data_IF_148661293374
#
_entry.id   IF_148661293374
#
_cell.length_a   1.000
_cell.length_b   1.000
_cell.length_c   1.000
_cell.angle_alpha   90.00
_cell.angle_beta   90.00
_cell.angle_gamma   90.00
#
_symmetry.space_group_name_H-M   'P 1'
#
loop_
_entity.id
_entity.type
_entity.pdbx_description
1 polymer ?
#
# COMPACT_ATOMS: atom_id res chain seq x y z
N UNK A 1 -16.70 3.09 -51.63
CA UNK A 1 -15.86 3.30 -50.99
C UNK A 1 -15.92 2.62 -49.38
N UNK A 2 -16.42 0.78 -49.18
CA UNK A 2 -17.10 1.01 -48.00
C UNK A 2 -16.75 -0.59 -47.27
N UNK A 3 -15.10 -0.81 -47.46
CA UNK A 3 -15.36 -2.06 -47.08
C UNK A 3 -13.81 -1.27 -45.95
N UNK A 4 -12.78 -0.41 -45.51
CA UNK A 4 -11.80 0.09 -45.10
C UNK A 4 -11.81 0.62 -43.31
N UNK A 5 -13.48 -0.02 -43.20
CA UNK A 5 -13.49 0.59 -42.00
C UNK A 5 -13.78 -0.56 -40.94
N UNK A 6 -13.70 -1.86 -41.03
CA UNK A 6 -13.98 -3.12 -40.74
C UNK A 6 -12.72 -3.23 -40.04
N UNK A 7 -11.05 -3.20 -40.49
CA UNK A 7 -9.99 -3.43 -39.35
C UNK A 7 -9.81 -2.88 -38.64
N UNK A 8 -10.44 -1.37 -38.28
CA UNK A 8 -10.31 -0.77 -37.17
C UNK A 8 -11.06 -0.72 -35.97
N UNK A 9 -12.09 -1.53 -36.29
CA UNK A 9 -13.10 -1.74 -35.42
C UNK A 9 -12.68 -2.96 -34.81
N UNK A 10 -11.93 -3.98 -35.24
CA UNK A 10 -11.74 -5.48 -34.50
C UNK A 10 -10.19 -5.52 -34.22
N UNK A 11 -9.49 -4.30 -34.28
CA UNK A 11 -8.03 -4.19 -33.70
C UNK A 11 -8.64 -3.42 -32.21
N UNK A 12 -9.31 -2.79 -32.36
CA UNK A 12 -9.98 -1.77 -30.46
C UNK A 12 -10.52 -3.11 -29.89
N UNK A 13 -11.41 -4.18 -30.27
CA UNK A 13 -11.40 -5.40 -29.82
C UNK A 13 -10.76 -6.47 -29.25
N UNK A 14 -9.29 -6.12 -29.19
CA UNK A 14 -8.07 -6.61 -28.35
C UNK A 14 -7.71 -5.52 -27.41
N UNK A 15 -7.87 -4.60 -27.29
CA UNK A 15 -7.61 -3.28 -26.34
C UNK A 15 -8.69 -3.65 -25.47
N UNK A 16 -9.47 -4.21 -25.21
CA UNK A 16 -10.71 -4.38 -23.88
C UNK A 16 -9.67 -5.66 -22.76
N UNK A 17 -9.40 -6.54 -23.39
CA UNK A 17 -8.54 -7.36 -22.23
C UNK A 17 -7.51 -7.01 -21.56
N UNK A 18 -6.95 -6.22 -21.77
CA UNK A 18 -5.71 -5.25 -21.24
C UNK A 18 -5.87 -4.67 -20.23
N UNK A 19 -7.33 -4.11 -19.94
CA UNK A 19 -7.51 -2.96 -18.98
C UNK A 19 -8.13 -4.23 -17.70
N UNK A 20 -7.86 -5.35 -17.96
CA UNK A 20 -8.28 -6.29 -16.79
C UNK A 20 -7.27 -6.92 -15.51
N UNK A 21 -6.24 -5.66 -16.08
CA UNK A 21 -4.82 -5.91 -15.22
C UNK A 21 -4.88 -4.75 -14.28
N UNK A 22 -5.97 -4.56 -13.78
CA UNK A 22 -6.21 -4.08 -12.16
C UNK A 22 -6.03 -4.65 -11.76
N UNK A 23 -4.43 -4.81 -11.02
CA UNK A 23 -3.67 -5.35 -9.83
C UNK A 23 -4.46 -5.17 -8.78
N UNK A 24 -4.71 -6.20 -7.94
CA UNK A 24 -6.42 -5.93 -6.72
C UNK A 24 -5.66 -4.66 -6.52
N UNK A 25 -6.37 -3.72 -6.44
CA UNK A 25 -7.25 -2.43 -5.41
C UNK A 25 -7.61 -3.14 -4.15
N UNK A 26 -6.07 -3.75 -3.46
CA UNK A 26 -5.86 -4.35 -2.51
C UNK A 26 -5.59 -3.02 -1.69
N UNK A 27 -6.33 -2.20 -1.42
CA UNK A 27 -5.66 -1.05 -0.99
C UNK A 27 -5.06 -0.75 0.23
N UNK A 28 -4.09 -0.08 0.93
CA UNK A 28 -3.60 0.32 2.19
C UNK A 28 -5.00 1.01 2.63
N UNK A 29 -5.27 0.66 3.85
CA UNK A 29 -6.72 2.23 4.52
C UNK A 29 -6.12 3.22 4.02
N UNK A 30 -6.86 3.94 3.62
CA UNK A 30 -7.06 5.20 3.40
C UNK A 30 -6.91 5.78 4.52
N UNK A 31 -6.44 7.20 5.07
CA UNK A 31 -6.79 7.70 6.25
C UNK A 31 -7.64 8.32 6.48
N UNK A 32 -8.28 8.38 7.71
CA UNK A 32 -9.74 9.24 7.88
C UNK A 32 -10.97 7.94 7.69
N UNK A 33 -10.47 6.19 7.30
CA UNK A 33 -10.93 5.35 7.12
C UNK A 33 -11.09 4.47 8.45
N UNK A 34 -12.47 4.35 8.93
CA UNK A 34 -12.19 3.34 10.51
C UNK A 34 -11.49 2.28 10.10
N UNK A 35 -11.43 1.33 9.09
CA UNK A 35 -9.74 0.84 9.05
C UNK A 35 -8.21 1.08 8.84
N UNK A 36 -8.02 2.72 8.68
CA UNK A 36 -6.86 2.88 9.11
C UNK A 36 -6.74 3.50 10.55
N UNK A 37 -8.06 3.75 11.28
CA UNK A 37 -8.50 3.99 12.50
C UNK A 37 -7.62 2.61 13.63
N UNK A 38 -8.46 1.44 13.10
CA UNK A 38 -7.74 0.33 13.19
C UNK A 38 -6.56 -0.26 13.04
N UNK A 39 -6.05 0.31 12.03
CA UNK A 39 -4.45 -0.43 11.88
C UNK A 39 -3.45 0.76 12.94
N UNK A 40 -3.79 1.84 13.30
CA UNK A 40 -3.03 3.02 14.17
C UNK A 40 -3.46 2.59 15.20
N UNK A 41 -4.29 1.87 16.03
CA UNK A 41 -5.08 1.13 17.10
C UNK A 41 -3.96 -0.14 17.11
N UNK A 42 -3.75 -0.47 16.18
CA UNK A 42 -2.42 -1.87 15.83
C UNK A 42 -1.06 -1.71 16.32
N UNK A 43 -0.75 -0.32 16.00
CA UNK A 43 0.56 0.21 15.96
C UNK A 43 0.35 0.51 17.79
N UNK A 44 0.07 1.32 18.09
CA UNK A 44 -0.22 1.94 19.39
C UNK A 44 -0.33 0.71 20.26
N UNK A 45 -0.83 -0.59 20.44
CA UNK A 45 -0.54 -1.25 21.20
C UNK A 45 0.11 -2.14 20.83
N UNK A 46 1.50 -1.75 20.24
CA UNK A 46 2.78 -2.70 19.67
C UNK A 46 3.76 -1.67 20.27
N UNK A 47 3.05 -0.35 20.66
CA UNK A 47 4.05 0.62 21.52
C UNK A 47 4.59 1.47 20.32
N UNK A 48 4.27 1.39 19.26
CA UNK A 48 4.76 2.33 18.13
C UNK A 48 3.22 3.35 17.84
N UNK A 49 3.94 4.81 18.41
CA UNK A 49 3.16 6.07 18.20
C UNK A 49 3.65 7.07 17.21
N UNK A 50 2.97 6.57 15.93
CA UNK A 50 3.09 7.31 14.40
C UNK A 50 2.61 8.10 14.73
N UNK A 51 2.23 9.57 13.86
CA UNK A 51 1.49 10.64 13.40
C UNK A 51 1.46 9.21 11.92
N UNK A 52 0.10 9.83 11.94
CA UNK A 52 -1.29 9.33 10.23
C UNK A 52 -0.15 9.20 9.14
N UNK A 53 0.40 10.59 9.02
CA UNK A 53 1.21 10.11 7.66
C UNK A 53 2.76 9.49 7.34
N UNK A 54 3.41 9.26 8.47
CA UNK A 54 4.53 8.04 8.85
C UNK A 54 3.75 6.81 9.16
N UNK A 55 2.91 6.51 9.86
CA UNK A 55 1.64 5.42 9.73
C UNK A 55 1.63 4.99 7.93
N UNK A 56 0.78 5.89 7.33
CA UNK A 56 0.08 5.61 6.50
C UNK A 56 1.48 5.21 5.20
N UNK A 57 2.83 5.70 4.93
CA UNK A 57 3.73 5.35 4.35
C UNK A 57 4.47 3.90 4.90
N UNK A 58 4.51 3.87 6.03
CA UNK A 58 4.92 2.40 6.78
C UNK A 58 4.24 1.41 5.74
N UNK A 59 2.59 1.82 5.67
CA UNK A 59 1.73 0.62 5.21
C UNK A 59 2.08 0.51 4.09
N UNK A 60 2.10 1.51 3.68
CA UNK A 60 2.97 1.77 1.76
C UNK A 60 4.08 0.77 1.85
N UNK A 61 4.95 1.14 2.50
CA UNK A 61 6.46 0.49 2.14
C UNK A 61 5.89 -1.44 2.60
N UNK A 62 4.93 -1.27 3.46
CA UNK A 62 4.73 -2.82 3.92
C UNK A 62 4.04 -3.41 2.98
N UNK A 63 2.74 -3.38 2.62
CA UNK A 63 2.07 -3.87 1.53
C UNK A 63 2.50 -4.17 0.35
N UNK A 64 2.33 -2.95 -0.58
CA UNK A 64 2.81 -2.51 -1.73
C UNK A 64 4.29 -2.85 -1.92
N UNK A 65 5.41 -2.49 -1.29
CA UNK A 65 6.50 -2.41 -1.25
C UNK A 65 6.93 -1.34 -1.85
N UNK A 66 8.47 -0.60 -1.48
CA UNK A 66 9.09 0.30 -1.69
C UNK A 66 10.56 0.41 -1.39
N UNK A 67 11.30 1.44 -1.71
CA UNK A 67 13.16 1.21 -0.94
C UNK A 67 12.96 1.37 0.45
N UNK A 68 13.60 0.29 0.94
CA UNK A 68 14.13 -0.43 2.14
C UNK A 68 14.66 1.04 2.92
N UNK A 69 14.45 1.71 3.64
CA UNK A 69 15.62 2.64 4.54
C UNK A 69 15.19 4.34 4.12
N UNK A 70 13.58 4.19 3.37
CA UNK A 70 13.64 5.69 2.94
C UNK A 70 12.66 6.26 4.06
N UNK A 71 12.03 5.53 5.00
CA UNK A 71 11.62 5.56 6.42
C UNK A 71 11.92 5.99 7.54
N UNK A 72 12.96 5.28 7.35
CA UNK A 72 13.70 4.72 8.65
C UNK A 72 14.39 6.14 9.58
N UNK A 73 14.65 6.98 8.58
CA UNK A 73 15.05 8.49 9.44
C UNK A 73 13.76 9.48 10.44
N UNK A 74 12.39 9.14 9.30
CA UNK A 74 11.36 9.72 10.16
C UNK A 74 10.81 8.55 11.63
N UNK A 75 11.00 7.11 11.02
CA UNK A 75 10.72 6.32 12.45
C UNK A 75 11.65 6.04 12.93
N UNK A 76 12.78 6.63 13.17
CA UNK A 76 13.99 6.69 14.26
C UNK A 76 13.82 8.47 14.83
N UNK A 77 12.61 9.07 14.69
CA UNK A 77 12.18 10.43 14.85
C UNK A 77 11.36 10.13 16.09
N UNK A 78 10.38 9.38 15.53
CA UNK A 78 9.38 8.88 16.18
C UNK A 78 9.87 7.73 17.04
N UNK A 79 11.13 7.56 17.18
CA UNK A 79 11.15 6.29 18.95
C UNK A 79 10.70 4.77 17.96
N UNK A 80 11.19 4.64 16.83
CA UNK A 80 11.43 3.17 16.43
C UNK A 80 12.88 3.07 15.65
N UNK A 81 13.51 3.54 17.40
CA UNK A 81 15.17 2.74 17.33
C UNK A 81 15.12 1.39 17.79
N UNK A 82 16.58 0.91 17.55
CA UNK A 82 17.05 -0.54 17.76
C UNK A 82 17.51 -1.31 16.63
N UNK A 83 18.05 -1.99 17.33
CA UNK A 83 18.25 -3.25 16.32
C UNK A 83 16.90 -4.28 15.82
N UNK A 84 16.60 -4.48 14.56
CA UNK A 84 15.24 -4.85 13.52
C UNK A 84 14.02 -4.18 14.43
N UNK A 85 13.72 -2.56 14.73
CA UNK A 85 12.88 -1.62 15.31
C UNK A 85 12.19 -1.47 13.54
N UNK A 86 12.49 -1.32 12.67
CA UNK A 86 12.16 -0.97 11.47
C UNK A 86 11.28 -2.31 11.09
N UNK A 87 12.22 -3.47 11.45
CA UNK A 87 11.42 -4.59 10.93
C UNK A 87 10.14 -4.83 11.22
N UNK A 88 10.38 -5.03 12.78
CA UNK A 88 8.90 -5.23 13.97
C UNK A 88 7.91 -4.21 13.50
N UNK A 89 7.70 -2.72 13.24
CA UNK A 89 7.07 -1.93 12.88
C UNK A 89 6.69 -2.61 11.29
N UNK A 90 7.23 -2.70 10.55
CA UNK A 90 6.93 -3.38 8.90
C UNK A 90 5.87 -4.27 9.48
N UNK A 91 6.15 -5.31 10.03
CA UNK A 91 5.46 -6.67 10.35
C UNK A 91 3.90 -5.92 10.91
N UNK A 92 4.11 -5.16 11.95
CA UNK A 92 3.40 -4.94 12.59
C UNK A 92 2.06 -4.09 11.70
N UNK A 93 3.26 -3.53 10.31
CA UNK A 93 1.94 -2.66 9.90
C UNK A 93 1.38 -3.97 8.61
N UNK A 94 2.49 -4.93 8.15
CA UNK A 94 1.58 -5.73 7.63
C UNK A 94 0.35 -6.23 7.99
N UNK A 95 0.36 -7.05 9.38
CA UNK A 95 -0.69 -7.70 10.00
C UNK A 95 -1.74 -7.03 10.05
N UNK A 96 -2.07 -5.54 9.77
CA UNK A 96 -3.27 -4.29 10.57
C UNK A 96 -3.40 -3.80 9.05
N UNK A 97 -2.24 -3.09 8.35
CA UNK A 97 -2.75 -2.42 6.88
C UNK A 97 -2.77 -3.64 5.29
N UNK A 98 -1.94 -4.47 5.64
CA UNK A 98 -2.31 -5.10 4.31
C UNK A 98 -3.11 -6.03 3.93
N UNK A 99 -4.01 -6.18 3.44
CA UNK A 99 -5.22 -7.60 3.14
C UNK A 99 -4.64 -8.42 3.14
N UNK A 100 -4.97 -9.56 4.08
CA UNK A 100 -4.90 -10.70 3.83
C UNK A 100 -4.48 -11.15 2.56
N UNK A 101 -3.12 -11.82 2.40
CA UNK A 101 -3.29 -12.71 1.03
C UNK A 101 -4.12 -14.12 1.31
#
# INVERSE_FOLDING_TARGET
MKRVVAPLLAGLAGLATTIALAAPANAIPDQGTPAFDDYMQGLQRNGYNLNPDTAWRVAHQACIGGIPGYIGLELAAQGVIGPGAQERVMDVARKYACPVQ
#
